data_IF_116413910700
#
_entry.id   IF_116413910700
#
_cell.length_a   1.000
_cell.length_b   1.000
_cell.length_c   1.000
_cell.angle_alpha   90.00
_cell.angle_beta   90.00
_cell.angle_gamma   90.00
#
_symmetry.space_group_name_H-M   'P 1'
#
loop_
_entity.id
_entity.type
_entity.pdbx_description
1 polymer ?
#
# COMPACT_ATOMS: atom_id res chain seq x y z
N UNK A 1 2.93 16.45 14.19
CA UNK A 1 1.26 16.40 14.30
C UNK A 1 1.05 15.73 15.95
N UNK A 2 0.97 15.92 17.04
CA UNK A 2 0.34 14.73 17.86
C UNK A 2 -1.08 14.82 18.00
N UNK A 3 -1.65 13.78 17.85
CA UNK A 3 -3.01 13.84 18.41
C UNK A 3 -3.39 12.98 19.93
N UNK A 4 -4.35 12.78 20.80
CA UNK A 4 -5.10 12.60 21.58
C UNK A 4 -6.44 11.71 21.25
N UNK A 5 -6.79 10.49 21.13
CA UNK A 5 -7.73 9.94 20.76
C UNK A 5 -8.20 9.68 22.33
N UNK A 6 -9.83 10.09 22.61
CA UNK A 6 -10.66 9.63 23.66
C UNK A 6 -11.33 7.92 23.25
N UNK A 7 -11.41 7.61 24.22
CA UNK A 7 -12.18 6.27 24.57
C UNK A 7 -13.45 6.30 23.59
N UNK A 8 -14.06 5.61 22.46
CA UNK A 8 -15.37 6.36 22.06
C UNK A 8 -16.16 4.71 21.15
N UNK A 9 -17.50 4.24 21.57
CA UNK A 9 -17.87 3.55 20.60
C UNK A 9 -18.09 4.23 19.12
N UNK A 10 -17.43 3.44 18.20
CA UNK A 10 -17.52 4.07 16.66
C UNK A 10 -18.58 3.66 16.27
N UNK A 11 -19.24 3.70 15.24
CA UNK A 11 -20.57 3.18 13.87
C UNK A 11 -20.90 4.05 13.23
N UNK A 12 -21.58 3.62 12.61
CA UNK A 12 -22.27 4.43 11.38
C UNK A 12 -21.92 3.69 9.94
N UNK A 13 -21.71 4.66 9.21
CA UNK A 13 -21.34 4.66 7.54
C UNK A 13 -19.92 5.32 7.39
N UNK A 14 -19.19 4.60 6.72
CA UNK A 14 -17.80 5.83 5.49
C UNK A 14 -17.92 4.70 4.70
N UNK A 15 -17.25 5.79 4.05
CA UNK A 15 -16.57 5.55 2.94
C UNK A 15 -15.08 5.21 2.01
N UNK A 16 -14.85 4.31 2.12
CA UNK A 16 -13.48 3.48 1.70
C UNK A 16 -12.45 4.65 0.89
N UNK A 17 -11.22 5.31 1.51
CA UNK A 17 -10.49 5.80 0.38
C UNK A 17 -10.37 5.47 -0.55
N UNK A 18 -9.92 6.29 -2.15
CA UNK A 18 -9.37 5.84 -3.32
C UNK A 18 -8.06 4.95 -2.69
N UNK A 19 -8.08 3.38 -3.46
CA UNK A 19 -7.08 2.47 -3.32
C UNK A 19 -5.52 3.18 -3.71
N UNK A 20 -4.64 3.67 -3.09
CA UNK A 20 -3.48 3.71 -2.78
C UNK A 20 -2.46 3.13 -4.18
N UNK A 21 -2.84 1.93 -3.90
CA UNK A 21 -1.97 1.02 -4.70
C UNK A 21 -3.10 0.93 -6.15
N UNK A 22 -4.40 1.06 -6.35
CA UNK A 22 -4.69 1.29 -7.57
C UNK A 22 -4.00 2.45 -8.33
N UNK A 23 -4.24 3.80 -7.51
CA UNK A 23 -4.02 4.79 -8.34
C UNK A 23 -2.78 4.90 -8.02
N UNK A 24 -1.46 4.74 -7.73
CA UNK A 24 0.12 4.49 -8.29
C UNK A 24 0.13 4.33 -10.31
N UNK A 25 -0.59 2.69 -9.86
CA UNK A 25 -0.69 1.94 -11.34
C UNK A 25 -1.03 2.73 -12.20
N UNK A 26 -2.72 3.25 -12.20
CA UNK A 26 -3.60 4.12 -12.95
C UNK A 26 -2.67 5.50 -13.65
N UNK A 27 -2.03 5.89 -12.37
CA UNK A 27 -1.21 7.41 -12.72
C UNK A 27 0.48 7.13 -14.00
N UNK A 28 0.85 5.60 -13.75
CA UNK A 28 1.73 5.27 -14.45
C UNK A 28 1.28 5.01 -15.94
N UNK A 29 0.81 4.01 -15.97
CA UNK A 29 -0.48 3.73 -17.25
C UNK A 29 -0.57 4.79 -17.84
N UNK A 30 -1.46 5.95 -17.72
CA UNK A 30 -2.32 7.08 -17.99
C UNK A 30 -0.87 8.01 -18.36
N UNK A 31 0.03 8.49 -17.84
CA UNK A 31 1.28 8.70 -18.49
C UNK A 31 2.05 7.65 -19.42
N UNK A 32 1.49 7.10 -19.76
CA UNK A 32 2.66 6.06 -20.69
C UNK A 32 1.68 5.69 -22.03
N UNK A 33 0.46 6.47 -22.07
CA UNK A 33 -0.93 5.88 -22.72
C UNK A 33 -0.45 6.96 -24.20
N UNK A 34 -1.67 6.24 -24.77
CA UNK A 34 -1.24 7.28 -26.33
C UNK A 34 -2.20 8.54 -26.51
N UNK A 35 -3.07 8.58 -25.39
CA UNK A 35 -3.79 9.81 -25.58
C UNK A 35 -4.22 10.60 -23.87
N UNK A 36 -4.79 11.54 -23.51
CA UNK A 36 -5.06 11.78 -22.00
C UNK A 36 -6.26 10.74 -21.48
N UNK A 37 -6.06 10.78 -20.30
CA UNK A 37 -7.08 9.62 -19.41
C UNK A 37 -7.64 10.52 -18.37
N UNK A 38 -8.91 10.29 -18.46
CA UNK A 38 -9.30 11.15 -16.80
C UNK A 38 -9.57 9.72 -16.17
N UNK A 39 -8.74 10.37 -14.59
CA UNK A 39 -8.85 9.18 -14.15
C UNK A 39 -10.15 9.81 -12.52
N UNK A 40 -11.00 8.99 -11.98
CA UNK A 40 -11.49 9.41 -11.21
C UNK A 40 -11.05 9.08 -9.71
N UNK A 41 -10.49 9.69 -9.17
CA UNK A 41 -9.41 9.96 -7.34
C UNK A 41 -9.89 11.43 -6.73
N UNK A 42 -11.12 10.96 -6.10
CA UNK A 42 -11.66 12.04 -5.22
C UNK A 42 -10.15 12.36 -4.53
N UNK A 43 -9.60 11.90 -4.26
CA UNK A 43 -8.60 11.80 -2.78
C UNK A 43 -7.27 11.49 -3.73
N UNK A 44 -5.78 12.65 -3.34
CA UNK A 44 -4.56 12.08 -3.30
C UNK A 44 -4.15 11.61 -2.24
N UNK A 45 -3.15 10.77 -2.12
CA UNK A 45 -2.70 10.15 -0.67
C UNK A 45 -1.37 10.70 -1.04
N UNK A 46 0.07 11.44 -0.20
CA UNK A 46 1.32 11.85 -0.63
C UNK A 46 1.72 11.30 -0.81
N UNK A 47 2.14 9.72 -1.01
CA UNK A 47 2.79 8.91 -1.84
C UNK A 47 1.84 9.07 -3.20
N UNK A 48 0.95 9.26 -3.61
CA UNK A 48 0.26 9.02 -5.15
C UNK A 48 0.76 9.97 -5.58
N UNK A 49 0.64 11.50 -4.82
CA UNK A 49 0.92 12.90 -5.30
C UNK A 49 2.39 12.69 -5.94
N UNK A 50 3.29 12.05 -4.61
CA UNK A 50 4.93 12.06 -4.99
C UNK A 50 5.03 11.59 -6.44
N UNK A 51 3.88 10.03 -6.70
CA UNK A 51 4.39 9.09 -8.15
C UNK A 51 3.89 10.52 -9.34
N UNK A 52 2.22 11.05 -9.43
CA UNK A 52 1.92 12.19 -10.13
C UNK A 52 3.08 13.12 -10.20
N UNK A 53 3.80 13.74 -9.36
CA UNK A 53 4.92 14.67 -9.73
C UNK A 53 6.21 14.36 -10.08
N UNK A 54 6.06 13.13 -10.09
CA UNK A 54 7.83 12.49 -10.85
C UNK A 54 6.97 12.01 -12.20
N UNK A 55 6.04 11.55 -12.13
CA UNK A 55 5.23 11.43 -13.90
C UNK A 55 5.30 12.82 -14.85
N UNK A 56 4.71 14.04 -13.85
CA UNK A 56 5.06 15.74 -14.47
C UNK A 56 6.90 15.85 -14.58
N UNK A 57 7.86 15.71 -13.99
CA UNK A 57 8.84 15.70 -13.99
C UNK A 57 9.33 15.02 -15.14
N UNK A 58 8.75 13.57 -15.95
CA UNK A 58 8.87 12.61 -17.11
C UNK A 58 8.40 13.32 -17.79
N UNK A 59 7.52 14.63 -17.81
CA UNK A 59 7.45 14.49 -19.11
C UNK A 59 5.79 14.93 -19.37
N UNK A 60 4.68 14.12 -18.66
CA UNK A 60 3.69 13.79 -18.56
C UNK A 60 2.49 15.12 -17.79
N UNK A 61 1.45 15.65 -18.37
CA UNK A 61 0.96 16.32 -17.90
C UNK A 61 -0.41 15.99 -16.68
N UNK A 62 -0.62 17.07 -15.76
CA UNK A 62 -1.45 16.73 -15.06
C UNK A 62 -2.66 18.02 -14.52
N UNK A 63 -3.71 17.72 -14.67
CA UNK A 63 -4.62 18.97 -14.24
C UNK A 63 -5.80 18.11 -13.45
N UNK A 64 -6.34 18.58 -12.22
CA UNK A 64 -7.17 18.24 -11.25
C UNK A 64 -8.50 19.09 -11.45
N UNK A 65 -9.71 18.51 -11.59
CA UNK A 65 -11.03 18.84 -11.66
C UNK A 65 -11.73 18.59 -10.32
N UNK A 66 -12.19 19.05 -9.82
CA UNK A 66 -12.43 18.02 -8.04
C UNK A 66 -12.45 16.81 -7.67
N UNK A 67 -13.21 15.86 -8.48
CA UNK A 67 -12.88 13.95 -7.79
C UNK A 67 -12.10 13.62 -9.45
N UNK A 68 -12.37 14.66 -10.22
CA UNK A 68 -11.11 14.28 -11.71
C UNK A 68 -10.00 14.56 -12.08
N UNK A 69 -8.74 13.55 -12.06
CA UNK A 69 -7.33 14.11 -12.60
C UNK A 69 -7.83 13.41 -13.78
N UNK A 70 -7.13 14.49 -15.18
CA UNK A 70 -6.72 14.60 -16.25
C UNK A 70 -5.32 14.10 -16.13
N UNK A 71 -4.80 13.27 -16.89
CA UNK A 71 -3.49 12.59 -17.33
C UNK A 71 -3.00 12.97 -18.74
N UNK A 72 -2.13 13.65 -19.13
CA UNK A 72 -1.81 14.03 -20.66
C UNK A 72 -0.03 13.27 -20.34
N UNK A 73 -0.53 12.18 -21.15
CA UNK A 73 0.78 11.40 -21.71
C UNK A 73 2.24 12.16 -21.41
N UNK A 74 3.54 11.47 -21.54
CA UNK A 74 4.38 11.96 -21.43
C UNK A 74 4.79 11.74 -23.45
N UNK A 75 4.94 13.32 -24.00
CA UNK A 75 5.06 13.37 -24.79
C UNK A 75 6.76 14.07 -25.43
N UNK A 76 7.16 15.11 -24.17
CA UNK A 76 8.62 15.78 -24.41
C UNK A 76 9.69 14.86 -24.18
N UNK A 77 10.68 14.90 -24.95
CA UNK A 77 11.93 14.31 -24.66
C UNK A 77 12.82 15.65 -23.91
N UNK A 78 12.68 15.27 -22.37
CA UNK A 78 13.63 15.93 -21.74
C UNK A 78 14.72 15.28 -21.39
N UNK A 79 16.10 15.39 -21.45
CA UNK A 79 17.22 15.16 -21.07
C UNK A 79 17.28 14.41 -19.66
N UNK A 80 16.69 14.49 -18.93
CA UNK A 80 17.25 14.63 -17.76
C UNK A 80 15.73 15.10 -16.66
N UNK A 81 15.79 14.53 -15.53
CA UNK A 81 14.67 14.12 -14.48
C UNK A 81 14.49 14.36 -13.35
N UNK A 82 14.46 15.34 -12.40
CA UNK A 82 14.39 15.24 -10.98
C UNK A 82 13.15 14.61 -10.42
N UNK A 83 13.11 13.41 -9.95
CA UNK A 83 12.24 12.26 -9.34
C UNK A 83 12.44 12.13 -7.87
N UNK A 84 11.53 13.01 -7.24
CA UNK A 84 11.54 12.90 -5.61
C UNK A 84 9.97 12.09 -5.11
N UNK A 85 10.72 10.99 -5.00
CA UNK A 85 10.23 9.98 -4.11
C UNK A 85 9.38 10.39 -3.12
N UNK A 86 9.67 10.84 -2.33
CA UNK A 86 8.76 11.14 -0.74
C UNK A 86 9.49 10.14 -0.03
N UNK A 87 8.52 9.18 0.19
CA UNK A 87 8.73 8.21 1.10
C UNK A 87 7.67 7.39 0.60
N UNK A 88 7.86 7.12 -0.51
CA UNK A 88 6.84 5.98 -1.50
C UNK A 88 7.86 4.81 -2.21
N UNK A 89 8.10 4.24 -1.93
CA UNK A 89 8.22 2.92 -1.83
C UNK A 89 7.82 2.59 -3.65
N UNK A 90 6.82 2.44 -3.62
CA UNK A 90 6.49 2.35 -4.96
C UNK A 90 6.08 3.45 -6.16
N UNK A 91 6.28 4.14 -5.93
CA UNK A 91 6.90 5.48 -6.61
C UNK A 91 8.51 5.24 -7.02
N UNK A 92 9.45 5.03 -6.27
CA UNK A 92 10.60 4.99 -6.81
C UNK A 92 10.89 3.69 -7.58
N UNK A 93 10.38 2.40 -6.78
CA UNK A 93 10.71 1.15 -7.46
C UNK A 93 9.73 0.59 -8.69
N UNK A 94 8.84 1.49 -9.21
CA UNK A 94 7.77 1.68 -10.33
C UNK A 94 8.88 2.63 -11.42
N UNK A 95 8.93 3.34 -10.84
CA UNK A 95 9.52 4.93 -11.95
C UNK A 95 10.84 4.25 -12.34
N UNK A 96 11.95 3.69 -11.37
CA UNK A 96 12.94 2.94 -11.99
C UNK A 96 12.66 2.91 -13.81
N UNK A 97 12.49 1.12 -13.57
CA UNK A 97 12.81 1.02 -14.80
C UNK A 97 11.82 1.94 -16.10
N UNK A 98 10.55 1.68 -15.39
CA UNK A 98 10.16 2.91 -16.16
C UNK A 98 10.75 4.33 -16.83
N UNK A 99 11.76 5.08 -16.29
CA UNK A 99 12.31 6.44 -16.45
C UNK A 99 13.39 4.92 -17.31
N UNK A 100 14.26 4.72 -16.83
CA UNK A 100 15.16 3.63 -17.98
C UNK A 100 14.48 2.95 -19.25
N UNK A 101 13.06 2.88 -19.20
CA UNK A 101 12.43 2.53 -20.65
C UNK A 101 12.46 3.61 -21.80
N UNK A 102 12.69 5.35 -21.07
CA UNK A 102 12.20 5.98 -21.64
C UNK A 102 13.95 6.26 -22.51
N UNK A 103 15.00 5.62 -21.76
CA UNK A 103 16.25 6.05 -22.29
C UNK A 103 16.40 7.71 -21.77
N UNK A 104 15.56 7.81 -19.86
CA UNK A 104 15.89 9.20 -19.79
C UNK A 104 17.30 9.42 -18.85
N UNK A 105 18.01 9.65 -18.35
CA UNK A 105 18.55 10.13 -17.34
C UNK A 105 17.85 10.65 -16.03
N UNK A 106 17.61 9.70 -14.53
CA UNK A 106 16.69 10.64 -13.99
C UNK A 106 17.70 10.57 -12.31
N UNK A 107 17.40 11.64 -12.06
CA UNK A 107 17.82 11.82 -10.43
C UNK A 107 16.78 11.03 -9.71
N UNK A 108 16.93 10.53 -8.67
CA UNK A 108 16.07 10.02 -7.89
C UNK A 108 16.23 10.32 -6.04
N UNK A 109 15.98 11.23 -5.28
CA UNK A 109 15.53 11.43 -3.89
C UNK A 109 14.65 10.73 -3.49
N UNK A 110 14.74 10.74 -2.30
CA UNK A 110 13.68 10.38 -1.20
C UNK A 110 13.99 11.10 0.26
N UNK A 111 12.83 10.46 0.81
CA UNK A 111 13.23 10.79 2.91
C UNK A 111 12.35 9.63 3.70
N UNK A 112 12.50 10.27 4.67
CA UNK A 112 12.37 9.33 5.55
C UNK A 112 13.15 7.59 5.68
N UNK A 113 12.66 6.27 5.75
CA UNK A 113 13.11 5.43 5.97
C UNK A 113 13.55 5.36 4.36
N UNK A 114 13.20 5.38 3.02
CA UNK A 114 12.96 5.36 1.48
C UNK A 114 14.63 4.71 1.24
N UNK A 115 15.39 6.05 1.60
CA UNK A 115 16.78 5.91 1.40
C UNK A 115 17.61 4.35 1.68
N UNK A 116 16.86 3.63 3.01
CA UNK A 116 17.20 2.02 3.62
C UNK A 116 16.73 1.18 3.23
N UNK A 117 15.28 1.69 2.64
CA UNK A 117 14.94 0.45 1.88
C UNK A 117 15.81 0.02 0.92
N UNK A 118 15.82 -1.45 1.34
CA UNK A 118 16.81 -2.71 -0.05
C UNK A 118 16.11 -2.33 -1.68
N UNK A 119 17.10 -2.16 -2.37
CA UNK A 119 16.82 -2.01 -3.95
C UNK A 119 17.19 -3.26 -4.75
N UNK A 120 18.07 -4.01 -3.40
CA UNK A 120 18.63 -5.32 -4.52
C UNK A 120 18.09 -6.82 -4.24
N UNK A 121 17.63 -7.56 -4.74
CA UNK A 121 18.72 -7.79 -6.23
C UNK A 121 18.24 -6.95 -7.41
N UNK A 122 17.19 -6.00 -6.79
CA UNK A 122 16.11 -4.95 -8.22
C UNK A 122 17.13 -4.48 -9.09
N UNK A 123 17.88 -3.80 -8.06
CA UNK A 123 19.18 -3.11 -9.10
C UNK A 123 19.86 -3.50 -9.76
N UNK A 124 20.65 -4.69 -9.32
CA UNK A 124 21.69 -5.80 -9.86
C UNK A 124 21.05 -5.96 -11.35
N UNK A 125 20.03 -6.29 -11.55
CA UNK A 125 19.32 -7.12 -12.48
C UNK A 125 18.68 -5.81 -13.21
N UNK A 126 18.53 -4.83 -12.76
CA UNK A 126 18.30 -3.77 -14.22
C UNK A 126 19.62 -3.25 -14.63
N UNK A 127 21.04 -3.28 -13.81
CA UNK A 127 22.30 -2.95 -14.40
C UNK A 127 22.70 -4.24 -15.58
N UNK A 128 22.38 -5.53 -15.20
CA UNK A 128 22.62 -6.24 -16.39
C UNK A 128 22.19 -6.07 -17.55
N UNK A 129 20.59 -5.51 -17.60
CA UNK A 129 19.88 -4.93 -18.90
C UNK A 129 20.20 -3.48 -18.79
N UNK A 130 21.36 -2.81 -18.87
CA UNK A 130 21.90 -1.68 -19.28
C UNK A 130 21.85 -0.15 -18.73
N UNK A 131 21.20 -0.68 -17.59
CA UNK A 131 21.01 0.07 -16.58
C UNK A 131 21.93 0.74 -16.11
N UNK A 132 22.35 2.13 -15.35
CA UNK A 132 23.72 2.51 -14.44
C UNK A 132 22.93 3.67 -13.46
N UNK A 133 23.99 3.30 -12.11
CA UNK A 133 23.39 3.47 -10.94
C UNK A 133 24.52 4.57 -10.54
N UNK A 134 24.38 5.76 -10.08
CA UNK A 134 25.94 6.32 -9.30
C UNK A 134 25.79 6.49 -7.88
N UNK A 135 25.18 5.81 -7.24
CA UNK A 135 24.90 5.18 -6.07
C UNK A 135 24.31 3.93 -5.47
N UNK A 136 24.60 2.93 -4.77
CA UNK A 136 23.35 1.96 -4.18
C UNK A 136 22.19 2.38 -3.35
N UNK A 137 22.08 3.72 -2.74
CA UNK A 137 21.04 4.26 -1.67
C UNK A 137 21.05 5.53 -2.39
N UNK A 138 19.88 5.99 -2.06
CA UNK A 138 18.78 7.25 -2.55
C UNK A 138 20.19 8.64 -1.97
N UNK A 139 20.20 9.59 -2.51
CA UNK A 139 19.68 10.18 -3.77
C UNK A 139 21.01 9.09 -5.02
N UNK A 140 20.71 9.00 -5.73
CA UNK A 140 21.25 8.25 -6.93
C UNK A 140 20.62 8.87 -8.51
N UNK A 141 21.18 8.65 -9.41
CA UNK A 141 21.06 8.98 -10.74
C UNK A 141 21.04 8.11 -11.37
N UNK A 142 19.56 7.21 -12.02
CA UNK A 142 19.61 5.99 -13.25
C UNK A 142 19.65 6.77 -14.44
N UNK A 143 20.86 6.29 -14.98
CA UNK A 143 21.18 6.52 -16.94
C UNK A 143 21.28 5.02 -17.08
N UNK A 144 21.55 4.71 -18.45
CA UNK A 144 21.56 3.79 -19.38
C UNK A 144 20.01 3.71 -20.22
N UNK A 145 19.67 2.74 -21.25
CA UNK A 145 18.46 2.14 -21.27
C UNK A 145 18.35 1.27 -21.16
N UNK A 146 17.04 0.81 -20.23
CA UNK A 146 16.58 -0.29 -20.66
C UNK A 146 16.53 -1.25 -21.61
N UNK A 147 16.97 -2.67 -21.32
CA UNK A 147 17.08 -3.97 -22.43
C UNK A 147 16.12 -4.75 -22.35
N UNK A 148 15.36 -5.50 -23.27
CA UNK A 148 14.59 -6.45 -23.09
C UNK A 148 15.76 -7.75 -22.80
N UNK A 149 14.98 -8.71 -22.61
CA UNK A 149 15.72 -9.98 -22.04
C UNK A 149 15.25 -10.52 -20.97
N UNK A 150 15.97 -11.72 -20.42
CA UNK A 150 15.40 -12.36 -19.12
C UNK A 150 15.55 -11.89 -17.70
N UNK A 151 15.10 -11.37 -17.34
CA UNK A 151 14.86 -10.80 -15.95
C UNK A 151 14.51 -11.83 -14.89
N UNK A 152 15.57 -12.10 -13.57
CA UNK A 152 15.60 -13.17 -12.94
C UNK A 152 15.57 -12.40 -11.40
N UNK A 153 14.34 -12.64 -10.87
CA UNK A 153 14.04 -11.87 -9.58
C UNK A 153 13.36 -12.96 -8.36
N UNK A 154 13.86 -13.10 -7.24
CA UNK A 154 13.11 -13.63 -5.69
C UNK A 154 11.56 -13.26 -6.05
N UNK A 155 11.09 -14.01 -5.93
CA UNK A 155 9.25 -13.34 -5.90
C UNK A 155 8.85 -13.04 -4.21
N UNK A 156 9.61 -13.61 -3.00
CA UNK A 156 9.46 -13.24 -2.09
C UNK A 156 10.08 -12.06 -1.01
N UNK A 157 10.70 -11.04 -1.92
CA UNK A 157 11.35 -9.74 -1.30
C UNK A 157 10.44 -8.73 -1.72
N UNK A 158 10.21 -8.44 -2.84
CA UNK A 158 8.83 -7.19 -3.02
C UNK A 158 8.46 -7.68 -4.31
N UNK A 159 7.07 -7.37 -4.30
CA UNK A 159 6.25 -7.33 -5.56
C UNK A 159 6.42 -6.03 -6.50
N UNK A 160 6.68 -5.15 -5.87
CA UNK A 160 6.85 -3.75 -6.54
C UNK A 160 8.25 -3.76 -7.36
N UNK A 161 9.03 -4.94 -7.38
CA UNK A 161 10.05 -5.08 -8.43
C UNK A 161 9.51 -5.54 -9.65
N UNK A 162 8.97 -6.19 -9.62
CA UNK A 162 7.88 -7.40 -10.46
C UNK A 162 6.96 -6.22 -10.98
N UNK A 163 6.09 -5.59 -10.84
CA UNK A 163 4.99 -4.47 -11.13
C UNK A 163 6.03 -3.65 -12.05
N UNK A 164 7.05 -2.76 -11.51
CA UNK A 164 7.92 -2.11 -12.04
C UNK A 164 7.98 -2.36 -13.63
N UNK A 165 8.69 -3.42 -13.52
CA UNK A 165 9.02 -4.35 -15.00
C UNK A 165 8.13 -4.49 -15.65
N UNK A 166 7.04 -4.68 -14.91
CA UNK A 166 5.61 -4.87 -15.67
C UNK A 166 5.36 -3.87 -16.74
N UNK A 167 5.77 -2.38 -16.17
CA UNK A 167 5.10 -1.41 -16.85
C UNK A 167 6.20 -1.06 -17.67
N UNK A 168 7.35 -1.09 -17.74
CA UNK A 168 8.27 -0.78 -18.71
C UNK A 168 8.94 -1.95 -19.50
N UNK A 169 9.03 -2.80 -19.39
CA UNK A 169 8.76 -4.09 -20.58
C UNK A 169 8.07 -4.00 -21.67
N UNK A 170 6.58 -3.68 -21.53
CA UNK A 170 6.19 -3.72 -22.71
C UNK A 170 6.49 -2.62 -23.68
N UNK A 171 7.46 -2.01 -23.15
CA UNK A 171 7.55 -0.72 -24.22
C UNK A 171 9.18 -0.67 -24.93
N UNK A 172 9.71 -1.91 -24.45
CA UNK A 172 10.52 -2.60 -25.20
C UNK A 172 10.41 -3.12 -26.24
N UNK A 173 11.63 -2.95 -27.45
CA UNK A 173 11.41 -3.67 -29.25
C UNK A 173 11.37 -4.87 -29.50
N UNK A 174 11.71 -5.57 -28.29
CA UNK A 174 11.43 -7.16 -28.37
C UNK A 174 10.92 -7.86 -26.54
N UNK A 175 10.59 -8.81 -26.56
CA UNK A 175 10.19 -9.63 -26.07
C UNK A 175 11.07 -9.75 -24.57
N UNK A 176 9.91 -9.73 -23.87
CA UNK A 176 11.06 -9.95 -21.86
C UNK A 176 10.18 -10.96 -21.60
N UNK A 177 10.86 -11.73 -20.67
CA UNK A 177 10.71 -12.68 -19.81
C UNK A 177 10.88 -11.89 -18.46
N UNK A 178 10.12 -12.43 -16.97
CA UNK A 178 10.73 -12.33 -15.47
C UNK A 178 10.11 -13.47 -15.19
N UNK A 179 11.59 -13.97 -14.27
CA UNK A 179 11.28 -15.31 -13.77
C UNK A 179 11.65 -15.07 -12.19
N UNK A 180 10.47 -16.03 -11.59
CA UNK A 180 10.98 -15.76 -10.53
C UNK A 180 11.85 -17.38 -9.59
N UNK A 181 12.98 -17.28 -9.11
CA UNK A 181 13.73 -17.79 -8.30
C UNK A 181 13.05 -18.36 -6.88
N UNK A 182 11.90 -17.47 -6.53
CA UNK A 182 10.93 -18.63 -5.21
C UNK A 182 9.50 -17.97 -5.80
N UNK A 183 8.48 -18.93 -4.93
CA UNK A 183 7.06 -18.46 -4.79
C UNK A 183 6.88 -17.29 -4.90
N UNK A 184 6.00 -16.41 -5.41
CA UNK A 184 5.40 -15.16 -5.30
C UNK A 184 4.87 -14.74 -4.46
N UNK A 185 5.31 -13.56 -3.19
CA UNK A 185 4.82 -13.06 -1.85
C UNK A 185 3.50 -11.68 -2.68
N UNK A 186 2.72 -11.64 -1.60
CA UNK A 186 1.65 -10.68 -2.34
C UNK A 186 0.90 -10.57 -3.50
N UNK A 187 0.89 -11.93 -4.01
CA UNK A 187 0.57 -12.13 -5.48
C UNK A 187 -0.11 -10.83 -5.93
N UNK A 188 -1.30 -10.77 -5.44
CA UNK A 188 -2.41 -9.70 -5.64
C UNK A 188 -2.34 -8.26 -5.77
N UNK A 189 -1.06 -8.28 -5.48
CA UNK A 189 -0.69 -6.77 -5.94
C UNK A 189 0.00 -6.87 -7.68
N UNK A 190 0.60 -7.67 -8.06
CA UNK A 190 1.25 -8.27 -9.36
C UNK A 190 -0.01 -8.47 -9.87
N UNK A 191 -1.41 -9.19 -9.55
CA UNK A 191 -1.92 -9.13 -10.70
C UNK A 191 -2.98 -7.54 -10.90
N UNK A 192 -3.26 -7.12 -9.93
CA UNK A 192 -3.39 -5.83 -9.82
C UNK A 192 -2.60 -4.97 -10.55
N UNK A 193 -1.83 -5.51 -10.52
CA UNK A 193 -0.80 -4.37 -12.02
C UNK A 193 -0.84 -4.80 -13.40
N UNK A 194 -1.54 -6.42 -13.61
CA UNK A 194 -1.74 -6.82 -14.90
C UNK A 194 -3.08 -6.48 -15.03
N UNK A 195 -4.17 -6.20 -14.48
CA UNK A 195 -5.31 -5.96 -14.62
C UNK A 195 -5.59 -4.70 -15.42
N UNK A 196 -4.54 -3.84 -14.17
CA UNK A 196 -4.91 -2.29 -14.41
C UNK A 196 -4.21 -2.32 -16.52
N UNK A 197 -2.82 -2.91 -16.16
CA UNK A 197 -1.99 -2.96 -17.29
C UNK A 197 -2.83 -3.41 -18.56
N UNK A 198 -4.02 -4.36 -18.40
CA UNK A 198 -5.29 -4.96 -19.54
C UNK A 198 -5.72 -3.91 -19.91
N UNK A 199 -6.69 -3.21 -18.65
CA UNK A 199 -7.09 -2.09 -19.13
C UNK A 199 -6.67 -1.07 -20.11
N UNK A 200 -5.41 -0.79 -20.18
CA UNK A 200 -4.29 0.26 -20.94
C UNK A 200 -4.04 -0.81 -22.12
N UNK A 201 -4.86 -1.82 -22.56
CA UNK A 201 -4.33 -2.89 -23.98
C UNK A 201 -3.10 -3.00 -23.78
N UNK A 202 -2.44 -3.61 -22.12
CA UNK A 202 -1.15 -4.53 -22.32
C UNK A 202 -1.31 -5.70 -22.25
N UNK A 203 -0.80 -6.83 -22.99
CA UNK A 203 -0.86 -7.88 -22.43
C UNK A 203 0.37 -9.12 -22.47
N UNK A 204 0.46 -9.55 -20.58
CA UNK A 204 1.30 -10.11 -20.12
C UNK A 204 0.73 -11.88 -19.68
N UNK A 205 1.34 -12.76 -20.48
CA UNK A 205 1.19 -13.83 -20.05
C UNK A 205 1.89 -14.27 -18.89
N UNK A 206 1.25 -14.87 -17.48
CA UNK A 206 1.97 -15.48 -16.19
C UNK A 206 1.49 -17.18 -16.84
N UNK A 207 2.58 -17.51 -16.47
CA UNK A 207 2.84 -19.08 -15.95
C UNK A 207 3.23 -19.25 -14.55
N UNK A 208 2.76 -19.96 -13.83
CA UNK A 208 3.75 -19.98 -12.30
C UNK A 208 4.48 -19.00 -11.86
N UNK A 209 5.55 -19.24 -11.97
CA UNK A 209 6.81 -18.46 -11.56
C UNK A 209 7.54 -17.37 -12.91
N UNK A 210 6.79 -17.64 -14.14
CA UNK A 210 7.27 -17.12 -15.16
C UNK A 210 6.26 -15.91 -15.75
N UNK A 211 6.56 -14.51 -16.04
CA UNK A 211 5.74 -13.55 -17.40
C UNK A 211 6.52 -13.57 -18.46
N UNK A 212 5.54 -14.25 -19.61
CA UNK A 212 6.20 -13.59 -20.73
C UNK A 212 5.51 -12.10 -21.27
N UNK A 213 6.17 -11.44 -21.52
CA UNK A 213 5.88 -9.78 -21.74
C UNK A 213 6.24 -9.61 -23.63
N UNK A 214 5.54 -9.85 -24.31
CA UNK A 214 5.91 -9.19 -25.49
C UNK A 214 6.36 -7.99 -25.63
N UNK A 215 7.30 -7.30 -26.52
CA UNK A 215 7.98 -6.11 -26.46
C UNK A 215 6.76 -5.62 -27.39
N UNK A 216 7.12 -3.97 -27.85
CA UNK A 216 6.75 -3.49 -28.84
C UNK A 216 4.99 -3.08 -28.65
N UNK A 217 5.03 -2.52 -27.76
CA UNK A 217 3.10 -2.66 -26.99
C UNK A 217 2.86 -1.20 -26.73
N UNK A 218 1.45 -0.89 -26.80
CA UNK A 218 1.39 0.47 -26.58
C UNK A 218 0.27 0.57 -25.77
N UNK A 219 0.52 1.66 -25.15
CA UNK A 219 -0.58 2.17 -23.90
C UNK A 219 -1.57 2.54 -24.19
N UNK A 220 -3.17 1.92 -24.37
CA UNK A 220 -4.24 2.73 -25.45
C UNK A 220 -4.94 3.07 -23.81
N UNK A 221 -5.18 4.36 -23.62
CA UNK A 221 -5.89 5.28 -23.23
C UNK A 221 -7.30 4.07 -22.98
N UNK A 222 -8.10 3.91 -21.91
CA UNK A 222 -9.48 4.07 -22.04
C UNK A 222 -10.49 4.79 -21.82
N UNK A 223 -9.93 6.05 -21.95
CA UNK A 223 -10.58 7.57 -21.81
C UNK A 223 -11.01 7.94 -20.58
N UNK A 224 -11.95 6.94 -19.67
CA UNK A 224 -11.91 7.20 -18.56
C UNK A 224 -11.75 5.89 -17.41
N UNK A 225 -11.17 6.25 -16.13
CA UNK A 225 -11.00 5.00 -15.52
C UNK A 225 -11.03 5.78 -13.74
N UNK A 226 -12.16 4.45 -12.93
CA UNK A 226 -12.56 5.17 -11.70
C UNK A 226 -10.87 4.06 -11.00
N UNK A 227 -10.62 4.75 -10.21
CA UNK A 227 -9.96 4.19 -8.84
C UNK A 227 -10.75 3.88 -7.81
N UNK A 228 -10.54 2.07 -7.67
CA UNK A 228 -11.45 1.59 -6.92
C UNK A 228 -11.14 1.99 -5.26
N UNK A 229 -12.32 1.46 -4.09
CA UNK A 229 -12.00 1.45 -2.72
C UNK A 229 -10.50 0.97 -2.39
N UNK A 230 -9.92 1.20 -1.15
CA UNK A 230 -8.94 0.73 -1.04
C UNK A 230 -9.35 -0.34 0.79
N UNK A 231 -8.76 -1.57 0.46
CA UNK A 231 -9.18 -2.62 1.17
C UNK A 231 -8.16 -2.96 2.34
N UNK A 232 -7.04 -2.09 2.13
CA UNK A 232 -5.89 -2.09 3.75
C UNK A 232 -6.00 -0.73 4.03
N UNK A 233 -6.58 0.40 3.80
CA UNK A 233 -7.13 1.42 4.30
C UNK A 233 -8.48 1.18 5.57
N UNK A 234 -9.75 0.52 4.49
CA UNK A 234 -10.92 0.15 5.15
C UNK A 234 -10.84 -0.83 6.12
N UNK A 235 -9.72 -1.87 6.00
CA UNK A 235 -9.80 -2.81 7.16
C UNK A 235 -9.52 -2.37 8.36
N UNK A 236 -9.24 -1.26 8.35
CA UNK A 236 -9.12 -0.24 9.92
C UNK A 236 -10.82 0.15 10.35
N UNK A 237 -11.35 0.35 9.84
CA UNK A 237 -12.65 0.41 10.20
C UNK A 237 -13.59 -0.66 10.13
N UNK A 238 -13.42 -1.28 9.18
CA UNK A 238 -14.18 -2.84 9.64
C UNK A 238 -13.42 -3.53 10.94
N UNK A 239 -12.30 -3.43 11.07
CA UNK A 239 -11.95 -3.61 12.69
C UNK A 239 -12.77 -3.05 13.39
N UNK A 240 -12.79 -2.46 13.10
CA UNK A 240 -13.71 -1.00 14.44
C UNK A 240 -15.34 -1.55 14.35
N UNK A 241 -15.47 -1.89 14.00
CA UNK A 241 -16.88 -2.28 13.43
C UNK A 241 -17.25 -3.84 14.25
N UNK A 242 -16.39 -4.25 14.25
CA UNK A 242 -15.95 -5.88 15.17
C UNK A 242 -15.62 -5.69 16.61
N UNK A 243 -15.07 -4.32 17.00
CA UNK A 243 -14.14 -4.27 18.21
C UNK A 243 -15.17 -3.52 19.27
N UNK A 244 -16.14 -2.41 18.42
CA UNK A 244 -17.05 -1.59 19.42
C UNK A 244 -18.77 -1.74 19.31
N UNK A 245 -19.17 -1.55 18.00
CA UNK A 245 -20.44 -1.43 17.63
C UNK A 245 -20.77 -1.68 16.07
N UNK A 246 -22.26 -2.25 15.47
CA UNK A 246 -21.86 -2.23 13.78
C UNK A 246 -21.50 -1.20 12.97
N UNK A 247 -20.75 -1.20 12.40
CA UNK A 247 -20.33 -0.40 11.21
C UNK A 247 -20.28 -0.52 9.79
N UNK A 248 -20.78 0.20 8.93
CA UNK A 248 -20.84 -0.37 7.35
C UNK A 248 -19.68 0.50 6.53
N UNK A 249 -18.34 -0.02 5.50
CA UNK A 249 -18.29 0.40 4.96
C UNK A 249 -18.82 0.33 3.41
N UNK A 250 -18.40 1.39 2.59
CA UNK A 250 -19.09 1.96 0.96
C UNK A 250 -18.18 1.95 0.38
N UNK A 251 -18.06 1.77 -1.51
CA UNK A 251 -17.04 1.89 -2.24
C UNK A 251 -16.11 0.87 -2.41
N UNK A 252 -16.13 -0.20 -1.98
CA UNK A 252 -15.39 -1.15 -1.64
C UNK A 252 -16.18 -2.27 -2.84
N UNK A 253 -15.09 -3.00 -3.99
CA UNK A 253 -15.43 -3.92 -4.86
C UNK A 253 -15.27 -4.88 -4.58
N UNK A 254 -16.69 -5.63 -4.90
CA UNK A 254 -16.42 -7.29 -4.54
C UNK A 254 -15.25 -8.32 -5.09
N UNK A 255 -15.39 -7.66 -6.22
CA UNK A 255 -14.87 -8.83 -7.40
C UNK A 255 -12.90 -7.55 -7.81
N UNK A 256 -12.54 -7.10 -6.47
CA UNK A 256 -11.28 -6.83 -6.32
C UNK A 256 -10.32 -7.86 -6.04
N UNK A 257 -9.05 -7.42 -7.08
CA UNK A 257 -8.18 -8.45 -6.89
C UNK A 257 -7.22 -7.59 -5.63
N UNK A 258 -7.81 -7.06 -4.83
CA UNK A 258 -6.39 -6.27 -3.29
C UNK A 258 -6.25 -7.58 -2.78
N UNK A 259 -5.16 -7.94 -2.47
CA UNK A 259 -5.12 -9.60 -1.57
C UNK A 259 -5.79 -9.42 0.13
N UNK A 260 -5.49 -7.51 0.12
CA UNK A 260 -6.20 -6.91 1.66
C UNK A 260 -7.93 -7.15 1.61
N UNK A 261 -8.43 -7.57 1.06
CA UNK A 261 -10.13 -8.13 0.67
C UNK A 261 -9.72 -9.64 1.49
N UNK A 262 -8.75 -10.08 1.80
CA UNK A 262 -9.00 -10.93 2.83
C UNK A 262 -9.43 -10.48 4.55
N UNK A 263 -9.55 -9.04 4.42
CA UNK A 263 -10.01 -8.60 5.80
C UNK A 263 -11.20 -9.64 6.23
N UNK A 264 -11.80 -9.56 5.38
CA UNK A 264 -13.21 -9.91 5.75
C UNK A 264 -13.41 -11.44 6.63
N UNK A 265 -12.59 -12.38 5.14
CA UNK A 265 -12.16 -13.26 6.01
C UNK A 265 -11.44 -13.93 7.45
N UNK A 266 -10.34 -12.94 7.70
CA UNK A 266 -10.03 -13.01 8.95
C UNK A 266 -11.20 -12.47 10.33
N UNK A 267 -11.76 -11.07 10.35
CA UNK A 267 -12.78 -11.19 10.61
C UNK A 267 -13.56 -11.83 11.23
N UNK A 268 -14.27 -13.05 10.23
CA UNK A 268 -14.97 -14.09 10.08
C UNK A 268 -14.32 -15.45 11.22
N UNK A 269 -13.15 -15.48 10.90
CA UNK A 269 -12.38 -16.22 11.69
C UNK A 269 -11.94 -15.82 13.26
N UNK A 270 -11.51 -14.40 13.53
CA UNK A 270 -11.85 -14.07 14.75
C UNK A 270 -13.08 -14.02 15.61
N UNK A 271 -14.35 -14.24 14.67
CA UNK A 271 -15.38 -14.47 15.10
C UNK A 271 -16.50 -12.92 15.37
N UNK A 272 -16.22 -11.94 14.26
CA UNK A 272 -16.55 -11.10 14.23
C UNK A 272 -18.29 -11.30 12.75
N UNK A 273 -19.22 -10.44 12.97
CA UNK A 273 -19.96 -10.73 12.33
C UNK A 273 -20.22 -10.08 10.65
N UNK A 274 -19.92 -10.65 9.57
CA UNK A 274 -19.77 -9.76 8.51
C UNK A 274 -20.55 -10.15 7.16
N UNK A 275 -21.51 -9.25 6.87
CA UNK A 275 -22.71 -9.24 5.79
C UNK A 275 -22.16 -8.48 4.93
N UNK A 276 -21.69 -9.15 3.71
CA UNK A 276 -21.45 -8.40 2.22
C UNK A 276 -23.35 -8.05 1.57
N UNK A 277 -23.18 -6.76 1.07
CA UNK A 277 -24.19 -6.64 0.12
C UNK A 277 -23.77 -5.27 -0.75
N UNK A 278 -24.67 -5.50 -2.01
CA UNK A 278 -23.70 -5.13 -3.21
C UNK A 278 -23.12 -3.59 -2.75
N UNK A 279 -21.63 -3.16 -2.55
CA UNK A 279 -21.29 -2.02 -2.77
C UNK A 279 -20.67 -1.67 -0.91
N UNK A 280 -21.41 -3.05 0.12
CA UNK A 280 -21.59 -2.22 1.29
C UNK A 280 -20.85 -3.61 2.19
N UNK A 281 -20.49 -3.13 2.85
CA UNK A 281 -19.83 -4.24 4.11
C UNK A 281 -20.19 -3.85 5.05
N UNK A 282 -21.21 -4.82 5.82
CA UNK A 282 -21.46 -3.99 7.55
C UNK A 282 -20.61 -5.63 8.10
N UNK A 283 -19.90 -4.97 9.43
CA UNK A 283 -19.35 -5.61 10.55
C UNK A 283 -19.92 -5.62 11.96
N UNK A 284 -20.08 -6.42 12.52
CA UNK A 284 -20.46 -6.23 14.20
C UNK A 284 -19.95 -6.68 15.06
N UNK A 285 -20.38 -6.76 16.00
CA UNK A 285 -19.00 -7.10 16.98
C UNK A 285 -19.70 -8.59 17.28
N UNK A 286 -18.49 -9.84 17.68
CA UNK A 286 -19.15 -10.85 18.39
C UNK A 286 -18.19 -11.44 19.16
N UNK A 287 -18.00 -12.44 19.87
CA UNK A 287 -16.99 -12.71 20.62
C UNK A 287 -15.68 -13.48 19.81
N UNK A 288 -14.42 -12.92 19.75
CA UNK A 288 -13.41 -12.61 19.60
C UNK A 288 -12.68 -13.49 19.96
N UNK A 289 -11.88 -14.71 19.10
CA UNK A 289 -11.43 -15.30 19.68
C UNK A 289 -9.80 -15.52 18.86
N UNK A 290 -8.80 -15.66 19.82
CA UNK A 290 -7.52 -15.99 18.84
C UNK A 290 -7.42 -16.52 18.07
N UNK A 291 -6.60 -16.60 16.98
CA UNK A 291 -6.75 -17.66 15.77
C UNK A 291 -4.80 -17.16 15.36
N UNK A 292 -4.46 -18.50 14.27
CA UNK A 292 -3.30 -18.46 13.60
C UNK A 292 -3.34 -17.88 12.34
N UNK A 293 -2.15 -16.37 12.19
CA UNK A 293 -2.74 -16.38 10.41
C UNK A 293 -1.52 -15.85 10.26
N UNK A 294 -1.55 -16.34 8.58
CA UNK A 294 -0.62 -16.10 7.42
C UNK A 294 -0.82 -14.48 6.87
N UNK A 295 -0.07 -13.93 7.00
CA UNK A 295 0.39 -12.05 6.76
C UNK A 295 1.29 -12.38 5.71
N UNK A 296 1.73 -13.55 5.68
CA UNK A 296 2.65 -13.41 4.06
C UNK A 296 2.05 -12.52 3.06
N UNK A 297 0.90 -12.75 2.28
CA UNK A 297 -0.20 -12.54 1.32
C UNK A 297 -0.85 -11.06 1.85
N UNK A 298 -0.56 -10.65 2.77
CA UNK A 298 -1.40 -9.81 3.25
C UNK A 298 -0.62 -8.97 4.72
N UNK A 299 0.04 -8.39 4.32
CA UNK A 299 1.31 -7.79 4.94
C UNK A 299 0.59 -6.49 5.81
N UNK A 300 0.32 -6.20 4.89
CA UNK A 300 -0.03 -4.61 4.89
C UNK A 300 -1.62 -4.45 6.12
N UNK A 301 -2.38 -5.85 6.35
CA UNK A 301 -3.39 -5.59 6.96
C UNK A 301 -2.75 -6.31 8.63
N UNK A 302 -1.21 -6.72 8.90
CA UNK A 302 -0.46 -7.17 10.43
C UNK A 302 -1.60 -5.82 11.31
N UNK A 303 -1.06 -4.83 11.15
CA UNK A 303 -1.32 -3.80 12.14
C UNK A 303 -2.34 -4.04 12.83
N UNK A 304 -3.47 -4.11 12.06
CA UNK A 304 -5.10 -4.35 12.57
C UNK A 304 -5.10 -5.45 13.08
N UNK A 305 -4.48 -6.86 11.88
CA UNK A 305 -5.21 -7.67 13.14
C UNK A 305 -4.41 -7.66 14.10
N UNK A 306 -3.57 -7.56 14.52
CA UNK A 306 -2.63 -7.27 15.97
C UNK A 306 -3.79 -6.67 16.50
N UNK A 307 -4.20 -5.44 16.28
CA UNK A 307 -5.65 -5.12 17.06
C UNK A 307 -6.64 -6.30 17.46
N UNK A 308 -7.18 -6.35 17.07
CA UNK A 308 -8.21 -7.44 16.73
C UNK A 308 -7.82 -8.45 17.84
N UNK A 309 -6.68 -8.85 17.28
CA UNK A 309 -5.54 -9.70 18.44
C UNK A 309 -5.98 -9.61 19.81
N UNK A 310 -5.42 -8.33 19.83
CA UNK A 310 -4.53 -7.48 21.50
C UNK A 310 -6.14 -7.70 22.27
N UNK A 311 -7.40 -7.51 21.60
CA UNK A 311 -9.12 -7.83 22.33
C UNK A 311 -10.09 -9.33 22.28
N UNK A 312 -9.24 -10.45 21.48
CA UNK A 312 -9.24 -11.66 21.27
C UNK A 312 -9.22 -12.12 22.55
N UNK A 313 -9.95 -13.37 22.68
CA UNK A 313 -9.60 -14.35 24.09
C UNK A 313 -8.56 -15.32 23.56
N UNK A 314 -7.89 -15.78 24.55
CA UNK A 314 -6.29 -16.89 24.15
C UNK A 314 -5.57 -15.63 23.65
N UNK A 315 -5.02 -16.64 22.65
CA UNK A 315 -3.36 -16.08 21.99
C UNK A 315 -3.54 -15.80 20.36
N UNK A 316 -3.52 -15.31 19.96
CA UNK A 316 -2.99 -15.10 18.44
C UNK A 316 -1.52 -15.11 18.05
N UNK A 317 -1.12 -15.36 16.63
CA UNK A 317 -0.06 -15.98 16.06
C UNK A 317 -0.31 -15.18 14.77
N UNK A 318 0.80 -14.11 14.56
CA UNK A 318 0.79 -13.35 13.01
C UNK A 318 2.17 -14.04 12.61
N UNK A 319 2.18 -14.57 11.57
CA UNK A 319 3.40 -15.57 11.07
C UNK A 319 3.80 -15.17 9.27
N UNK A 320 4.80 -15.13 9.14
CA UNK A 320 5.32 -15.52 7.76
C UNK A 320 5.62 -13.69 7.40
N UNK A 321 6.00 -13.16 8.46
CA UNK A 321 5.80 -11.57 8.52
C UNK A 321 7.43 -10.83 8.60
N UNK A 322 8.41 -11.49 8.26
CA UNK A 322 9.80 -11.32 8.24
C UNK A 322 9.80 -10.17 7.42
N UNK A 323 9.46 -9.69 6.15
CA UNK A 323 9.37 -9.14 5.60
C UNK A 323 8.86 -7.36 5.44
N UNK A 324 8.11 -7.88 7.07
CA UNK A 324 7.71 -6.41 7.52
C UNK A 324 8.43 -5.43 7.99
N UNK A 325 9.36 -6.09 8.37
CA UNK A 325 10.96 -5.60 8.94
C UNK A 325 11.73 -4.33 7.91
N UNK A 326 11.16 -4.33 6.41
CA UNK A 326 11.56 -3.45 4.97
C UNK A 326 10.55 -2.67 5.10
N UNK A 327 9.37 -2.08 5.97
CA UNK A 327 8.51 -1.44 5.40
C UNK A 327 8.79 0.12 6.08
N UNK A 328 7.94 0.95 5.77
CA UNK A 328 7.82 2.45 6.32
C UNK A 328 8.39 2.33 7.83
N UNK A 329 8.34 1.30 8.71
CA UNK A 329 9.40 1.04 9.90
C UNK A 329 9.59 -0.65 10.02
N UNK A 330 9.97 -0.87 10.99
CA UNK A 330 10.28 -1.97 11.57
C UNK A 330 9.36 -2.58 11.41
N UNK A 331 7.94 -2.96 11.12
CA UNK A 331 6.76 -3.14 11.09
C UNK A 331 5.87 -3.96 12.29
N UNK A 332 6.98 -5.11 12.30
CA UNK A 332 6.85 -6.16 13.73
C UNK A 332 7.07 -5.42 15.28
N UNK A 333 8.77 -4.88 15.09
CA UNK A 333 9.01 -4.26 16.34
C UNK A 333 7.82 -2.96 16.66
N UNK A 334 7.26 -2.12 15.56
CA UNK A 334 6.59 -1.04 15.65
C UNK A 334 4.94 -1.57 16.48
N UNK A 335 4.68 -2.47 16.05
CA UNK A 335 2.93 -2.62 16.40
C UNK A 335 3.07 -3.87 17.42
N UNK A 336 4.60 -4.34 18.03
CA UNK A 336 4.62 -4.82 19.32
C UNK A 336 4.94 -3.88 20.63
N UNK A 337 5.78 -2.85 19.98
CA UNK A 337 5.92 -1.74 20.64
C UNK A 337 4.57 -0.75 21.04
N UNK A 338 3.28 -0.93 19.74
CA UNK A 338 2.45 -0.08 20.04
C UNK A 338 1.60 -1.10 21.31
N UNK A 339 1.23 -2.37 20.96
CA UNK A 339 0.37 -2.88 21.65
C UNK A 339 1.11 -2.44 22.94
N UNK A 340 2.75 -3.30 23.54
CA UNK A 340 2.67 -2.82 24.97
C UNK A 340 2.24 -0.99 25.40
N UNK A 341 3.04 -0.56 24.83
CA UNK A 341 2.37 1.37 24.97
C UNK A 341 1.32 1.33 25.24
N UNK A 342 0.14 0.38 25.11
CA UNK A 342 -1.04 0.17 25.45
C UNK A 342 -1.43 -0.45 26.60
N UNK A 343 -0.57 -1.17 27.27
CA UNK A 343 -0.91 -1.54 27.96
C UNK A 343 -1.41 -3.40 27.42
N UNK A 344 -1.21 -3.53 26.22
CA UNK A 344 -0.85 -5.15 25.89
C UNK A 344 -0.02 -6.10 26.02
N UNK A 345 0.04 -7.44 25.88
CA UNK A 345 0.83 -8.23 25.96
C UNK A 345 1.12 -9.02 24.61
N UNK A 346 2.45 -8.62 24.06
CA UNK A 346 2.97 -8.96 22.80
C UNK A 346 3.96 -9.75 23.22
N UNK A 347 4.85 -10.41 21.87
CA UNK A 347 6.08 -11.21 22.12
C UNK A 347 6.41 -11.02 20.36
N UNK A 348 7.26 -10.88 19.85
CA UNK A 348 7.97 -10.68 18.64
C UNK A 348 9.05 -11.93 18.74
N UNK A 349 9.03 -12.33 17.41
CA UNK A 349 9.85 -13.56 16.84
C UNK A 349 10.53 -12.82 15.66
N UNK A 350 11.48 -13.53 15.00
CA UNK A 350 12.35 -12.94 13.63
C UNK A 350 10.95 -12.54 12.50
N UNK A 351 10.05 -13.71 12.31
CA UNK A 351 9.18 -13.80 11.40
C UNK A 351 7.75 -13.40 11.72
N UNK A 352 7.41 -13.28 13.28
CA UNK A 352 5.94 -13.56 13.69
C UNK A 352 5.71 -12.51 14.96
N UNK A 353 4.64 -12.70 15.45
CA UNK A 353 3.97 -11.75 16.44
C UNK A 353 3.06 -12.70 17.26
N UNK A 354 2.97 -12.55 18.32
CA UNK A 354 2.48 -13.72 19.23
C UNK A 354 1.96 -12.57 20.27
N UNK A 355 0.31 -12.43 20.02
CA UNK A 355 -0.83 -11.60 20.85
C UNK A 355 -1.30 -12.15 22.08
N UNK A 356 -1.53 -11.96 23.23
CA UNK A 356 -2.33 -12.31 24.02
C UNK A 356 -3.51 -11.06 24.46
N UNK A 357 -4.82 -11.91 24.37
CA UNK A 357 -5.65 -11.07 24.10
C UNK A 357 -6.23 -10.35 25.80
N UNK A 358 -7.22 -9.24 25.69
CA UNK A 358 -7.04 -8.78 26.78
C UNK A 358 -8.67 -8.04 26.46
N UNK A 359 -9.70 -8.31 27.91
CA UNK A 359 -10.97 -7.72 27.28
C UNK A 359 -10.84 -5.87 26.88
N UNK A 360 -9.62 -5.60 27.83
CA UNK A 360 -9.66 -3.83 27.54
C UNK A 360 -7.97 -3.59 27.53
N UNK A 361 -7.56 -2.33 27.18
CA UNK A 361 -6.57 -2.20 27.16
C UNK A 361 -6.11 -0.96 28.21
N UNK A 362 -4.95 -0.18 29.06
CA UNK A 362 -4.98 0.57 29.75
C UNK A 362 -5.00 2.31 29.00
N UNK A 363 -4.69 1.91 27.53
CA UNK A 363 -4.55 3.42 26.91
C UNK A 363 -3.50 4.04 27.30
N UNK A 364 -2.32 4.65 26.63
CA UNK A 364 -1.53 5.10 26.68
C UNK A 364 -0.88 6.02 25.12
N UNK A 365 0.73 5.91 25.78
CA UNK A 365 1.59 6.93 24.22
C UNK A 365 2.32 6.06 23.27
N UNK A 366 1.74 6.84 21.89
CA UNK A 366 2.40 5.29 21.20
C UNK A 366 2.94 6.09 20.21
N UNK A 367 4.06 5.52 19.72
CA UNK A 367 5.02 6.07 18.52
C UNK A 367 4.08 5.86 17.03
N UNK A 368 4.02 6.69 16.17
CA UNK A 368 3.63 5.91 15.21
C UNK A 368 4.84 5.44 14.60
N UNK A 369 6.17 5.80 14.54
CA UNK A 369 7.13 5.22 13.63
C UNK A 369 7.55 5.48 12.72
N UNK A 370 6.13 7.08 12.18
CA UNK A 370 5.99 7.88 10.97
C UNK A 370 6.19 6.28 9.77
N UNK A 371 4.54 5.73 10.48
CA UNK A 371 4.17 4.84 9.88
C UNK A 371 2.98 4.96 9.73
N UNK A 372 1.69 5.39 8.93
CA UNK A 372 0.39 5.48 8.82
C UNK A 372 -0.43 4.50 9.33
N UNK A 373 -0.06 2.98 9.26
CA UNK A 373 -0.79 1.97 9.37
C UNK A 373 -0.81 1.92 11.09
N UNK A 374 0.34 2.22 11.79
CA UNK A 374 0.75 2.39 13.27
C UNK A 374 -0.41 3.02 13.50
N UNK A 375 -0.42 4.29 13.39
CA UNK A 375 -1.44 5.67 13.60
C UNK A 375 -2.44 4.70 13.67
N UNK A 376 -3.06 4.75 12.35
CA UNK A 376 -4.70 4.05 11.93
C UNK A 376 -5.00 3.26 13.45
N UNK A 377 -3.99 2.14 13.00
CA UNK A 377 -4.30 0.69 13.95
C UNK A 377 -4.26 1.62 16.09
N UNK A 378 -3.45 2.22 16.34
CA UNK A 378 -3.80 2.72 17.44
C UNK A 378 -4.58 3.59 17.70
N UNK A 379 -5.22 4.43 16.94
CA UNK A 379 -6.41 5.03 16.97
C UNK A 379 -7.97 3.73 17.27
N UNK A 380 -7.52 2.98 16.11
CA UNK A 380 -8.76 1.65 16.16
C UNK A 380 -9.00 1.17 18.02
N UNK A 381 -7.69 0.80 18.58
CA UNK A 381 -7.31 0.21 19.18
C UNK A 381 -7.94 1.17 20.49
N UNK A 382 -7.79 2.71 20.75
CA UNK A 382 -8.86 3.29 21.21
C UNK A 382 -10.20 3.42 21.53
N UNK A 383 -10.94 2.91 21.00
CA UNK A 383 -12.43 2.14 20.68
C UNK A 383 -12.91 1.17 22.48
N UNK A 384 -11.17 0.31 22.93
CA UNK A 384 -11.38 -0.60 24.19
C UNK A 384 -10.67 -0.04 24.68
N UNK A 385 -10.04 1.13 25.07
CA UNK A 385 -8.64 1.64 25.98
C UNK A 385 -9.97 1.68 26.97
N UNK A 386 -9.15 2.06 28.45
CA UNK A 386 -9.88 2.45 29.54
C UNK A 386 -9.62 3.87 29.28
N UNK A 387 -8.41 4.42 29.05
CA UNK A 387 -8.28 5.77 28.87
C UNK A 387 -7.45 6.70 27.59
N UNK A 388 -7.44 7.52 27.18
CA UNK A 388 -7.04 8.47 26.12
C UNK A 388 -5.74 7.60 25.54
N UNK A 389 -5.22 7.60 24.34
CA UNK A 389 -4.56 7.12 23.51
C UNK A 389 -3.94 8.53 22.79
N UNK A 390 -2.61 8.69 23.07
CA UNK A 390 -1.82 9.74 22.26
C UNK A 390 -1.15 9.22 21.63
N UNK A 391 -0.89 9.77 20.44
CA UNK A 391 -0.36 9.41 19.17
C UNK A 391 0.57 10.62 18.71
N UNK A 392 2.22 10.23 18.61
CA UNK A 392 3.04 10.88 17.77
C UNK A 392 3.34 10.83 16.85
N UNK A 393 3.41 11.40 15.87
CA UNK A 393 3.81 12.24 14.50
C UNK A 393 2.64 11.31 13.66
N UNK A 394 1.23 11.41 14.10
CA UNK A 394 0.74 11.42 13.74
C UNK A 394 0.05 11.56 11.79
N UNK A 395 0.70 12.46 12.06
CA UNK A 395 0.55 13.28 10.15
C UNK A 395 1.09 12.09 9.02
N UNK A 396 1.51 11.03 9.78
CA UNK A 396 1.79 9.61 9.03
C UNK A 396 0.57 9.26 8.22
N UNK A 397 -0.79 9.42 8.50
CA UNK A 397 -1.46 9.23 7.82
C UNK A 397 -1.63 9.81 6.62
N UNK A 398 -1.01 10.93 6.13
CA UNK A 398 -1.46 11.67 4.89
C UNK A 398 -0.48 10.69 3.60
N UNK A 399 0.44 9.54 4.46
CA UNK A 399 0.86 8.71 3.34
C UNK A 399 -0.09 7.85 2.52
N UNK A 400 -1.36 7.29 3.33
CA UNK A 400 -2.34 6.64 2.37
C UNK A 400 -3.82 7.17 2.32
N UNK A 401 -3.80 8.31 3.83
CA UNK A 401 -5.22 7.99 4.21
C UNK A 401 -5.55 9.74 4.87
N UNK A 402 -5.05 10.62 4.15
CA UNK A 402 -4.70 12.14 4.77
C UNK A 402 -6.31 12.68 5.24
N UNK A 403 -7.50 12.01 5.04
CA UNK A 403 -8.84 12.34 5.51
C UNK A 403 -9.09 11.59 6.58
N UNK A 404 -8.35 10.63 7.29
CA UNK A 404 -8.64 9.47 8.26
C UNK A 404 -9.29 9.91 9.25
N UNK A 405 -8.66 11.29 10.33
CA UNK A 405 -9.43 11.62 11.14
C UNK A 405 -10.70 12.31 11.03
N UNK A 406 -11.17 12.85 9.84
CA UNK A 406 -12.30 13.23 9.42
C UNK A 406 -13.44 12.47 9.27
N UNK A 407 -13.15 11.18 8.72
CA UNK A 407 -13.49 9.67 8.41
C UNK A 407 -13.72 9.16 9.75
N UNK A 408 -12.94 9.15 11.03
CA UNK A 408 -13.17 8.91 12.65
C UNK A 408 -14.18 9.65 12.94
N UNK A 409 -13.82 10.73 12.72
CA UNK A 409 -14.56 11.66 14.07
C UNK A 409 -16.12 11.55 13.65
N UNK A 410 -16.10 11.27 11.94
CA UNK A 410 -18.12 11.03 11.60
C UNK A 410 -18.24 9.83 12.05
N UNK A 411 -17.81 8.91 12.29
CA UNK A 411 -18.16 7.68 13.08
C UNK A 411 -18.34 8.03 14.53
N UNK A 412 -18.25 8.79 14.88
CA UNK A 412 -18.71 9.40 16.69
C UNK A 412 -17.05 9.09 17.25
N UNK A 413 -15.85 8.85 17.06
CA UNK A 413 -14.68 9.22 17.26
C UNK A 413 -14.07 10.50 17.73
N UNK A 414 -13.84 10.62 18.61
CA UNK A 414 -12.61 12.08 18.97
C UNK A 414 -11.12 11.77 19.13
N UNK A 415 -10.74 13.08 18.14
CA UNK A 415 -9.33 13.30 18.19
C UNK A 415 -8.89 14.54 18.07
N UNK A 416 -8.31 14.56 19.14
CA UNK A 416 -8.10 16.29 19.46
C UNK A 416 -6.41 16.44 18.94
N UNK A 417 -6.14 17.52 18.36
CA UNK A 417 -4.86 17.94 18.72
C UNK A 417 -4.47 17.97 19.60
N UNK A 418 -2.78 17.72 19.91
CA UNK A 418 -1.99 17.87 21.20
C UNK A 418 -0.91 18.63 20.93
N UNK A 419 -1.04 20.15 21.48
CA UNK A 419 0.36 20.68 21.00
C UNK A 419 1.59 20.28 21.93
#
# INVERSE_FOLDING_TARGET
>A
MNIRIEPAKLSGSTVAPPSKSTAHRVLIAAALADRPTEIILPEESEDTQATRECLQALGAQSRREKDVLHISPIHARQSSAELDCGESGSTLRFLMPVAASLGRAAHFCGRGRLPDRPLSPFREELQKHGCQFSAEKLPFVLSGQLQPGRFQLPGNISSQFISGLLFALPRLRQNSTIELSTDLESSGYVDLTREILAQFGIIIQAEKRIFHIPGNQSYISPGKITVEGDWSNAAFFLAAGALSAPLECCGLKADSSQGDKRILQELRRFGAQVIEQSGKILVSPGTLTGCRIDVGEIPDLLPILAVLAAFAKGSSTLYNAARLRLKESDRLTAVRNMLLALGGKAEETPDSLIIHGQDQLPGGLVDSCNDHRIVMAAAIAACRCQNPVRIHNAQAVRKSWPDFFTAYASLGGQANHVI
#
